data_IF_676303923173
#
_entry.id   IF_676303923173
#
_cell.length_a   1.000
_cell.length_b   1.000
_cell.length_c   1.000
_cell.angle_alpha   90.00
_cell.angle_beta   90.00
_cell.angle_gamma   90.00
#
_symmetry.space_group_name_H-M   'P 1'
#
loop_
_entity.id
_entity.type
_entity.pdbx_description
1 polymer ?
#
# COMPACT_ATOMS: atom_id res chain seq x y z
N UNK A 1 -17.77 -59.42 -30.77
CA UNK A 1 -16.49 -59.90 -29.76
C UNK A 1 -17.08 -59.13 -28.71
N UNK A 2 -17.44 -58.98 -27.59
CA UNK A 2 -16.69 -59.06 -26.27
C UNK A 2 -17.10 -58.00 -25.23
N UNK A 3 -18.14 -57.09 -25.16
CA UNK A 3 -18.11 -57.73 -23.00
C UNK A 3 -16.94 -57.32 -22.65
N UNK A 4 -17.16 -56.38 -21.54
CA UNK A 4 -17.00 -56.34 -19.80
C UNK A 4 -16.79 -55.11 -19.42
N UNK A 5 -17.20 -54.47 -19.23
CA UNK A 5 -17.98 -54.12 -17.64
C UNK A 5 -17.04 -53.05 -16.32
N UNK A 6 -17.92 -52.55 -16.15
CA UNK A 6 -17.88 -51.40 -15.25
C UNK A 6 -17.24 -51.66 -13.94
N UNK A 7 -16.39 -50.83 -13.58
CA UNK A 7 -16.63 -50.75 -11.78
C UNK A 7 -15.43 -49.55 -11.25
N UNK A 8 -16.35 -48.59 -10.62
CA UNK A 8 -16.32 -47.51 -9.28
C UNK A 8 -14.55 -47.61 -8.88
N UNK A 9 -14.35 -46.44 -8.47
CA UNK A 9 -13.81 -45.89 -7.04
C UNK A 9 -13.15 -46.90 -6.59
N UNK A 10 -12.27 -45.89 -5.83
CA UNK A 10 -11.09 -46.24 -4.57
C UNK A 10 -10.38 -45.03 -4.57
N UNK A 11 -10.37 -44.12 -3.15
CA UNK A 11 -8.73 -43.48 -3.23
C UNK A 11 -7.70 -44.17 -3.07
N UNK A 12 -6.74 -43.57 -3.43
CA UNK A 12 -5.18 -43.97 -2.84
C UNK A 12 -4.33 -43.33 -3.17
N UNK A 13 -3.56 -42.23 -2.49
CA UNK A 13 -2.39 -41.62 -2.40
C UNK A 13 -1.23 -42.42 -3.08
N UNK A 14 -0.92 -41.95 -4.14
CA UNK A 14 0.17 -42.51 -4.96
C UNK A 14 1.29 -41.45 -4.19
N UNK A 15 2.31 -42.37 -3.37
CA UNK A 15 3.17 -41.93 -3.52
C UNK A 15 4.62 -42.34 -4.61
N UNK A 16 4.95 -41.09 -4.85
CA UNK A 16 6.06 -41.39 -6.34
C UNK A 16 7.39 -40.65 -5.99
N UNK A 17 8.28 -41.64 -5.50
CA UNK A 17 9.90 -40.69 -5.26
C UNK A 17 10.29 -40.81 -7.12
N UNK A 18 10.73 -39.66 -7.30
CA UNK A 18 12.07 -39.53 -8.64
C UNK A 18 13.35 -39.76 -8.88
N UNK A 19 13.17 -40.30 -9.56
CA UNK A 19 14.39 -41.44 -10.27
C UNK A 19 15.58 -40.67 -9.81
N UNK A 20 15.30 -39.17 -9.88
CA UNK A 20 16.72 -37.91 -9.89
C UNK A 20 16.88 -37.86 -8.36
N UNK A 21 15.89 -37.72 -7.37
CA UNK A 21 16.08 -37.79 -6.38
C UNK A 21 17.10 -38.86 -5.68
N UNK A 22 17.47 -39.93 -6.03
CA UNK A 22 18.21 -41.42 -5.59
C UNK A 22 19.83 -40.76 -5.95
N UNK A 23 20.14 -40.11 -6.90
CA UNK A 23 21.74 -40.04 -7.10
C UNK A 23 21.92 -38.17 -6.72
N UNK A 24 21.55 -37.67 -5.52
CA UNK A 24 22.05 -37.01 -5.03
C UNK A 24 22.63 -37.27 -3.46
N UNK A 25 22.12 -38.27 -3.24
CA UNK A 25 22.65 -39.48 -2.21
C UNK A 25 23.62 -39.86 -1.90
N UNK A 26 24.72 -40.25 -3.39
CA UNK A 26 25.77 -41.11 -3.58
C UNK A 26 26.93 -40.04 -3.47
N UNK A 27 26.70 -38.81 -3.21
CA UNK A 27 28.14 -38.51 -2.97
C UNK A 27 28.59 -37.56 -1.21
N UNK A 28 28.80 -38.83 -0.47
CA UNK A 28 29.39 -38.08 0.59
C UNK A 28 30.61 -37.23 0.81
N UNK A 29 30.29 -35.92 0.96
CA UNK A 29 31.87 -35.07 1.14
C UNK A 29 31.44 -33.73 0.83
N UNK A 30 30.75 -32.78 1.47
CA UNK A 30 30.95 -30.94 2.12
C UNK A 30 30.29 -30.94 2.98
N UNK A 31 30.74 -31.13 4.27
CA UNK A 31 30.49 -30.71 5.63
C UNK A 31 30.57 -29.02 5.68
N UNK A 32 29.30 -28.36 5.95
CA UNK A 32 28.63 -26.75 5.93
C UNK A 32 28.12 -26.70 5.12
N UNK A 33 26.77 -26.21 4.91
CA UNK A 33 26.06 -25.28 4.26
C UNK A 33 24.77 -25.48 4.61
N UNK A 34 24.27 -26.61 4.95
CA UNK A 34 22.39 -26.91 4.63
C UNK A 34 21.96 -25.94 6.43
N UNK A 35 21.65 -25.02 6.97
CA UNK A 35 21.08 -24.21 8.04
C UNK A 35 19.72 -24.49 7.10
N UNK A 36 18.67 -25.02 7.69
CA UNK A 36 17.00 -24.51 7.22
C UNK A 36 17.45 -22.94 7.04
N UNK A 37 16.95 -22.82 6.09
CA UNK A 37 16.75 -21.01 6.04
C UNK A 37 15.20 -21.11 6.35
N UNK A 38 15.25 -20.87 7.16
CA UNK A 38 13.79 -20.58 8.35
C UNK A 38 13.33 -19.33 7.56
N UNK A 39 12.84 -19.30 6.36
CA UNK A 39 11.96 -18.25 5.92
C UNK A 39 11.28 -17.54 6.87
N UNK A 40 11.37 -16.79 7.34
CA UNK A 40 10.41 -16.51 8.57
C UNK A 40 9.70 -15.34 7.52
N UNK A 41 8.56 -15.88 7.55
CA UNK A 41 7.14 -15.56 7.02
C UNK A 41 6.70 -14.17 8.20
N UNK A 42 7.88 -13.13 7.93
CA UNK A 42 7.10 -12.22 9.52
C UNK A 42 5.68 -11.79 8.73
N UNK A 43 4.50 -12.31 9.03
CA UNK A 43 3.54 -11.98 9.14
C UNK A 43 3.12 -11.03 10.47
N UNK A 44 4.12 -10.09 10.41
CA UNK A 44 3.05 -9.29 11.37
C UNK A 44 2.19 -9.43 12.11
N UNK A 45 1.54 -9.31 13.15
CA UNK A 45 0.05 -9.37 13.05
C UNK A 45 -0.65 -7.75 12.36
N UNK A 46 -1.16 -8.29 11.39
CA UNK A 46 -2.18 -6.81 10.79
C UNK A 46 -3.27 -6.37 12.02
N UNK A 47 -2.42 -5.63 12.90
CA UNK A 47 -3.21 -4.83 13.92
C UNK A 47 -2.92 -3.81 13.05
N UNK A 48 -4.84 -3.11 12.72
CA UNK A 48 -5.37 -1.96 12.41
C UNK A 48 -5.10 -1.12 13.33
N UNK A 49 -3.90 -0.04 13.17
CA UNK A 49 -3.88 1.20 13.25
C UNK A 49 -5.22 2.32 13.19
N UNK A 50 -6.12 2.41 14.54
CA UNK A 50 -7.50 2.86 13.73
C UNK A 50 -6.98 4.89 14.52
N UNK A 51 -7.01 5.71 13.52
CA UNK A 51 -6.88 6.96 13.76
C UNK A 51 -7.70 8.00 14.52
N UNK A 52 -7.51 8.86 15.84
CA UNK A 52 -8.36 9.38 16.48
C UNK A 52 -9.29 10.09 16.01
N UNK A 53 -10.79 9.93 16.23
CA UNK A 53 -11.63 11.05 15.70
C UNK A 53 -11.52 12.23 15.92
N UNK A 54 -11.80 13.24 14.53
CA UNK A 54 -12.16 14.39 14.39
C UNK A 54 -12.45 15.20 15.65
N UNK A 55 -12.07 16.24 15.49
CA UNK A 55 -13.14 16.78 16.76
C UNK A 55 -13.32 18.71 16.73
N UNK A 56 -13.77 19.34 16.86
CA UNK A 56 -13.74 20.68 16.53
C UNK A 56 -13.00 21.68 17.13
N UNK A 57 -11.41 22.09 16.43
CA UNK A 57 -10.90 22.50 16.95
C UNK A 57 -9.71 22.11 16.25
N UNK A 58 -9.40 20.76 15.85
CA UNK A 58 -8.74 20.12 15.03
C UNK A 58 -8.31 20.32 13.74
N UNK A 59 -6.87 20.08 13.45
CA UNK A 59 -6.49 21.05 12.49
C UNK A 59 -6.63 19.57 10.95
N UNK A 60 -6.94 20.16 10.00
CA UNK A 60 -7.10 19.29 8.72
C UNK A 60 -5.69 19.99 7.53
N UNK A 61 -4.87 18.82 7.40
CA UNK A 61 -3.72 19.07 6.33
C UNK A 61 -4.58 18.63 4.90
N UNK A 62 -4.58 20.01 3.79
CA UNK A 62 -4.90 19.83 2.16
C UNK A 62 -3.54 19.31 1.33
N UNK A 63 -4.05 18.85 0.78
CA UNK A 63 -2.60 18.00 -0.13
C UNK A 63 -3.82 17.53 -1.49
N UNK A 64 -2.70 17.66 -2.79
CA UNK A 64 -2.79 17.33 -4.18
C UNK A 64 -1.99 15.97 -4.21
N UNK A 65 -2.36 15.17 -4.20
CA UNK A 65 -1.47 13.98 -4.77
C UNK A 65 -1.61 13.74 -6.65
N UNK A 66 -2.78 13.65 -7.12
CA UNK A 66 -3.40 13.38 -8.58
C UNK A 66 -3.08 14.62 -9.62
N UNK A 67 -4.46 15.24 -9.68
CA UNK A 67 -4.36 16.07 -10.56
C UNK A 67 -4.78 18.07 -10.28
N UNK A 68 -4.25 18.83 -10.69
CA UNK A 68 -3.90 19.62 -10.30
C UNK A 68 -5.52 20.60 -9.63
N UNK A 69 -6.13 21.99 -8.87
CA UNK A 69 -6.90 21.93 -8.35
C UNK A 69 -6.78 23.29 -8.58
N UNK A 70 -7.93 23.87 -8.77
CA UNK A 70 -8.29 25.43 -8.65
C UNK A 70 -8.11 26.21 -7.40
N UNK A 71 -7.31 27.36 -7.33
CA UNK A 71 -7.45 27.83 -6.00
C UNK A 71 -8.89 27.95 -5.51
N UNK A 72 -10.05 28.37 -6.41
CA UNK A 72 -11.39 28.94 -5.84
C UNK A 72 -11.96 27.29 -5.31
N UNK A 73 -11.90 26.06 -5.35
CA UNK A 73 -11.93 25.25 -5.20
C UNK A 73 -11.73 24.81 -3.82
N UNK A 74 -10.15 25.14 -3.48
CA UNK A 74 -9.17 24.96 -2.58
C UNK A 74 -9.99 26.07 -0.90
N UNK A 75 -10.69 27.32 -1.49
CA UNK A 75 -10.99 28.07 -0.44
C UNK A 75 -12.60 27.80 -0.30
N UNK A 76 -13.32 27.26 -1.20
CA UNK A 76 -14.87 27.17 -1.13
C UNK A 76 -14.67 25.32 0.00
N UNK A 77 -13.90 24.90 -0.52
CA UNK A 77 -13.91 23.56 0.81
C UNK A 77 -12.84 23.88 2.05
N UNK A 78 -12.25 24.93 2.31
CA UNK A 78 -11.79 25.70 3.31
C UNK A 78 -12.47 26.47 4.13
N UNK A 79 -13.64 26.92 3.66
CA UNK A 79 -14.94 27.24 4.12
C UNK A 79 -16.19 26.39 4.64
N UNK A 80 -15.80 25.15 4.01
CA UNK A 80 -16.57 24.15 4.41
C UNK A 80 -15.63 23.45 5.75
N UNK A 81 -14.74 23.36 5.64
CA UNK A 81 -14.16 22.74 6.46
C UNK A 81 -13.98 23.66 8.18
N UNK A 82 -14.15 25.31 7.68
CA UNK A 82 -14.28 26.06 8.80
C UNK A 82 -15.63 25.91 9.35
N UNK A 83 -16.55 25.60 8.96
CA UNK A 83 -17.98 25.49 9.17
C UNK A 83 -18.28 24.56 9.83
N UNK A 84 -17.97 23.70 9.70
CA UNK A 84 -17.44 21.95 10.46
C UNK A 84 -16.34 22.40 11.33
N UNK A 85 -16.12 23.31 11.94
CA UNK A 85 -15.03 24.03 13.38
C UNK A 85 -13.76 23.56 13.20
N UNK A 86 -13.24 22.94 12.15
CA UNK A 86 -11.87 22.36 11.73
C UNK A 86 -10.83 23.58 11.19
N UNK A 87 -9.73 23.85 12.03
CA UNK A 87 -8.38 24.02 11.15
C UNK A 87 -7.95 23.67 9.62
N UNK A 88 -7.49 24.70 8.96
CA UNK A 88 -6.94 24.13 7.65
C UNK A 88 -5.76 24.29 7.30
N UNK A 89 -4.52 23.17 7.15
CA UNK A 89 -3.10 23.56 6.89
C UNK A 89 -3.00 23.29 5.62
N UNK A 90 -2.48 23.94 4.35
CA UNK A 90 -1.92 23.69 3.27
C UNK A 90 -0.94 22.95 2.80
N UNK A 91 -1.15 21.92 1.96
CA UNK A 91 0.39 21.44 1.84
C UNK A 91 1.24 22.85 0.48
N UNK A 92 2.15 22.67 0.74
CA UNK A 92 2.84 23.77 0.38
C UNK A 92 2.91 23.70 -1.65
N UNK A 93 2.77 22.62 -1.94
CA UNK A 93 3.00 22.63 -3.48
C UNK A 93 1.38 22.22 -3.76
N UNK A 94 0.16 23.02 -3.32
CA UNK A 94 -1.25 22.60 -3.26
C UNK A 94 -2.02 22.97 -4.72
N UNK A 95 -1.33 23.79 -4.81
CA UNK A 95 -1.61 25.10 -6.24
C UNK A 95 -0.62 24.48 -7.19
N UNK A 96 0.17 23.70 -7.42
CA UNK A 96 1.11 23.58 -8.50
C UNK A 96 0.81 23.14 -9.35
N UNK A 97 0.97 22.83 -10.54
CA UNK A 97 0.50 22.19 -11.82
C UNK A 97 2.06 22.10 -12.68
N UNK A 98 2.10 20.49 -13.03
CA UNK A 98 2.56 20.22 -14.18
C UNK A 98 1.94 19.17 -14.79
N UNK A 99 1.66 20.14 -16.20
CA UNK A 99 0.96 19.45 -17.01
C UNK A 99 -0.26 19.08 -16.81
N UNK A 100 -1.11 17.74 -16.67
CA UNK A 100 -2.40 17.60 -15.53
C UNK A 100 -2.26 16.97 -14.62
N UNK A 101 -0.90 17.16 -13.55
CA UNK A 101 -0.44 16.52 -11.81
C UNK A 101 -0.46 18.00 -11.53
N UNK A 102 -0.63 17.72 -10.12
CA UNK A 102 -0.53 19.05 -9.75
C UNK A 102 0.41 19.03 -8.84
N UNK A 103 1.58 19.23 -9.69
CA UNK A 103 3.34 19.53 -9.51
C UNK A 103 4.23 18.13 -9.83
N UNK A 104 5.20 18.34 -9.85
CA UNK A 104 5.88 17.33 -9.31
C UNK A 104 5.55 16.21 -8.68
N UNK A 105 6.25 14.57 -9.12
CA UNK A 105 6.25 14.19 -8.19
C UNK A 105 6.95 14.42 -6.51
N UNK A 106 7.88 14.83 -6.97
CA UNK A 106 8.77 15.12 -5.47
C UNK A 106 7.69 16.32 -4.50
N UNK A 107 7.30 16.98 -5.33
CA UNK A 107 6.82 17.79 -4.75
C UNK A 107 5.14 17.38 -3.72
N UNK A 108 4.64 16.64 -4.66
CA UNK A 108 3.40 16.00 -4.07
C UNK A 108 3.58 14.74 -3.27
N UNK A 109 4.90 13.88 -3.13
CA UNK A 109 5.36 13.28 -2.11
C UNK A 109 5.62 14.32 -0.64
N UNK A 110 6.44 15.73 -1.50
CA UNK A 110 6.85 16.22 -0.12
C UNK A 110 5.77 17.29 0.90
N UNK A 111 4.64 17.26 0.10
CA UNK A 111 3.16 17.43 0.93
C UNK A 111 2.75 16.77 1.77
N UNK A 112 2.39 15.35 0.98
CA UNK A 112 2.11 14.25 2.03
C UNK A 112 3.23 14.08 3.21
N UNK A 113 4.58 14.27 2.94
CA UNK A 113 5.63 13.41 4.10
C UNK A 113 5.66 14.75 4.83
N UNK A 114 5.11 15.93 4.42
CA UNK A 114 5.05 17.10 6.15
C UNK A 114 4.13 17.04 6.42
N UNK A 115 2.52 16.38 5.83
CA UNK A 115 1.49 16.62 6.98
C UNK A 115 1.74 15.07 8.01
N UNK A 116 2.12 14.14 7.09
CA UNK A 116 2.15 13.02 8.11
C UNK A 116 3.67 13.68 9.53
N UNK A 117 4.56 14.03 9.23
CA UNK A 117 5.25 14.89 10.20
C UNK A 117 4.69 15.11 11.28
N UNK A 118 3.67 16.41 11.01
CA UNK A 118 3.44 17.67 11.46
C UNK A 118 2.24 16.53 12.37
N UNK A 119 2.27 16.74 13.84
CA UNK A 119 1.92 15.93 14.96
C UNK A 119 0.64 17.05 15.35
N UNK A 120 0.59 18.00 14.93
CA UNK A 120 -0.75 19.44 14.42
C UNK A 120 -1.67 19.33 13.88
N UNK A 121 -1.14 18.06 12.54
CA UNK A 121 -2.20 17.71 11.83
C UNK A 121 -3.09 16.55 12.38
N UNK A 122 -4.38 16.50 12.50
CA UNK A 122 -5.26 15.23 12.98
C UNK A 122 -5.99 14.22 11.87
N UNK A 123 -5.87 14.84 10.48
CA UNK A 123 -6.72 14.77 9.55
C UNK A 123 -5.54 14.81 8.06
N UNK A 124 -5.97 14.33 7.16
CA UNK A 124 -5.40 14.58 5.54
C UNK A 124 -6.13 14.65 4.74
N UNK A 125 -6.45 15.43 3.83
CA UNK A 125 -7.71 15.29 2.85
C UNK A 125 -6.72 15.86 1.75
N UNK A 126 -7.88 15.35 0.81
CA UNK A 126 -6.65 15.31 -0.99
C UNK A 126 -7.84 16.11 -1.83
N UNK A 127 -7.24 17.14 -2.33
CA UNK A 127 -8.55 18.12 -2.93
C UNK A 127 -9.01 17.61 -4.21
N UNK A 128 -8.23 16.40 -4.87
CA UNK A 128 -7.95 16.13 -6.66
C UNK A 128 -7.91 14.70 -6.45
N UNK A 129 -8.41 13.94 -6.64
CA UNK A 129 -7.97 12.58 -7.51
C UNK A 129 -7.94 12.57 -8.32
N UNK A 130 -7.66 12.00 -9.29
CA UNK A 130 -6.93 11.17 -10.61
C UNK A 130 -5.82 9.98 -10.82
N UNK A 131 -5.16 10.42 -12.06
CA UNK A 131 -3.69 9.41 -12.32
C UNK A 131 -2.65 10.11 -11.80
N UNK A 132 -1.90 9.89 -11.28
CA UNK A 132 -0.31 10.34 -10.66
C UNK A 132 -0.14 10.15 -9.57
N UNK A 133 -0.96 9.65 -8.24
CA UNK A 133 -0.91 9.18 -6.83
C UNK A 133 0.08 8.02 -6.59
N UNK A 134 0.00 7.09 -7.88
CA UNK A 134 0.77 6.41 -7.96
C UNK A 134 2.19 6.46 -8.20
N UNK A 135 2.41 7.52 -8.74
CA UNK A 135 3.85 7.72 -9.12
C UNK A 135 4.78 8.14 -7.81
N UNK A 136 4.00 8.60 -6.61
CA UNK A 136 4.65 9.23 -5.27
C UNK A 136 5.37 7.85 -4.68
N UNK A 137 4.56 6.71 -4.87
CA UNK A 137 4.79 5.62 -3.97
C UNK A 137 6.34 5.06 -4.13
N UNK A 138 7.40 5.70 -4.71
CA UNK A 138 8.66 5.14 -4.53
C UNK A 138 9.39 6.54 -3.39
N UNK A 139 8.48 7.60 -3.20
CA UNK A 139 9.16 8.87 -2.67
C UNK A 139 8.36 9.05 -1.17
N UNK A 140 7.46 7.95 -1.04
CA UNK A 140 6.91 8.24 0.66
C UNK A 140 7.30 7.39 1.83
#
# INVERSE_FOLDING_TARGET
MGKLVRCHSTLGTNFSVNRRQFLRLAGSTVLATQLPVLASSNQSPSTILKPSRLKIGDTVGLVSPASPVEKKDVNDFTQVLSKLGLKVKYGTHILKEYGYLAGQDANRAADINAMFADTSVKALLTMGGGWGSNRILPLL
#
